data_IF_982460197124
#
_entry.id   IF_982460197124
#
_cell.length_a   1.000
_cell.length_b   1.000
_cell.length_c   1.000
_cell.angle_alpha   90.00
_cell.angle_beta   90.00
_cell.angle_gamma   90.00
#
_symmetry.space_group_name_H-M   'P 1'
#
loop_
_entity.id
_entity.type
_entity.pdbx_description
1 polymer ?
#
# COMPACT_ATOMS: atom_id res chain seq x y z
N UNK A 1 30.53 4.09 -21.26
CA UNK A 1 29.38 2.76 -20.75
C UNK A 1 30.87 2.44 -19.54
N UNK A 2 30.46 2.64 -18.36
CA UNK A 2 32.23 1.71 -17.51
C UNK A 2 30.83 0.93 -16.94
N UNK A 3 31.22 -0.19 -17.29
CA UNK A 3 30.32 -1.91 -17.04
C UNK A 3 31.59 -2.37 -15.79
N UNK A 4 30.40 -2.16 -14.65
CA UNK A 4 31.08 -2.38 -13.20
C UNK A 4 30.90 -3.99 -13.62
N UNK A 5 32.13 -4.71 -13.32
CA UNK A 5 32.06 -6.46 -13.24
C UNK A 5 31.55 -6.70 -11.52
N UNK A 6 30.50 -7.06 -11.70
CA UNK A 6 29.99 -8.24 -10.24
C UNK A 6 31.06 -9.36 -10.03
N UNK A 7 31.46 -9.41 -9.13
CA UNK A 7 32.08 -10.94 -8.75
C UNK A 7 31.41 -11.51 -8.03
N UNK A 8 30.59 -12.60 -8.38
CA UNK A 8 29.98 -13.46 -7.27
C UNK A 8 30.50 -14.04 -6.76
N UNK A 9 30.43 -15.18 -5.53
CA UNK A 9 30.96 -15.71 -4.75
C UNK A 9 30.19 -16.74 -4.61
N UNK A 10 29.82 -17.99 -5.02
CA UNK A 10 29.20 -19.32 -4.64
C UNK A 10 29.67 -20.23 -3.86
N UNK A 11 29.18 -20.69 -2.79
CA UNK A 11 29.54 -21.92 -1.79
C UNK A 11 30.22 -23.13 -2.27
N UNK A 12 29.29 -23.20 -3.98
CA UNK A 12 29.66 -24.22 -4.63
C UNK A 12 29.26 -24.30 -6.10
N UNK A 13 29.46 -25.41 -7.02
CA UNK A 13 29.15 -25.17 -8.13
C UNK A 13 27.91 -25.56 -8.17
N UNK A 14 26.70 -25.16 -9.01
CA UNK A 14 25.79 -25.38 -9.69
C UNK A 14 25.79 -26.78 -10.31
N UNK A 15 25.26 -27.97 -9.86
CA UNK A 15 24.74 -29.36 -10.33
C UNK A 15 24.16 -29.92 -10.94
N UNK A 16 24.16 -30.48 -11.99
CA UNK A 16 22.67 -31.32 -12.60
C UNK A 16 23.12 -32.87 -12.64
N UNK A 17 22.21 -33.71 -11.34
CA UNK A 17 22.32 -34.44 -10.96
C UNK A 17 21.17 -35.13 -11.86
N UNK A 18 21.35 -36.58 -12.45
CA UNK A 18 20.33 -37.46 -13.17
C UNK A 18 20.45 -38.83 -12.21
N UNK A 19 19.29 -39.18 -12.37
CA UNK A 19 18.95 -40.63 -11.43
C UNK A 19 18.05 -41.56 -12.35
N UNK A 20 17.15 -42.37 -11.88
CA UNK A 20 16.44 -43.28 -12.50
C UNK A 20 14.86 -42.62 -12.30
N UNK A 21 14.69 -41.84 -12.06
CA UNK A 21 13.55 -40.92 -11.64
C UNK A 21 13.79 -39.72 -12.56
N UNK A 22 14.75 -39.42 -13.34
CA UNK A 22 15.25 -38.22 -14.43
C UNK A 22 16.51 -37.15 -14.05
N UNK A 23 16.13 -36.13 -14.59
CA UNK A 23 17.15 -35.35 -14.26
C UNK A 23 17.13 -33.94 -12.77
N UNK A 24 17.62 -33.68 -12.34
CA UNK A 24 17.69 -32.76 -11.43
C UNK A 24 18.39 -31.70 -11.62
N UNK A 25 18.65 -30.54 -11.37
CA UNK A 25 19.06 -29.53 -11.57
C UNK A 25 18.91 -28.59 -10.61
N UNK A 26 20.52 -28.71 -9.79
CA UNK A 26 20.70 -27.99 -8.67
C UNK A 26 21.34 -26.40 -8.54
N UNK A 27 20.75 -25.82 -8.48
CA UNK A 27 21.58 -24.25 -8.43
C UNK A 27 21.90 -23.59 -7.33
N UNK A 28 22.98 -23.11 -7.35
CA UNK A 28 23.81 -22.30 -6.08
C UNK A 28 23.35 -20.80 -6.37
N UNK A 29 23.53 -20.07 -4.89
CA UNK A 29 23.40 -18.98 -4.68
C UNK A 29 24.46 -18.49 -4.56
N UNK A 30 24.61 -17.22 -5.28
CA UNK A 30 26.09 -16.57 -4.19
C UNK A 30 25.56 -15.56 -3.33
N UNK A 31 25.31 -15.83 -1.93
CA UNK A 31 25.46 -14.74 -0.83
C UNK A 31 24.93 -13.54 -0.55
N UNK A 32 24.17 -13.04 0.41
CA UNK A 32 24.38 -11.48 -0.13
C UNK A 32 24.58 -10.71 1.50
N UNK A 33 25.02 -9.55 1.80
CA UNK A 33 25.15 -8.48 2.92
C UNK A 33 23.87 -8.38 3.32
N UNK A 34 24.10 -8.71 4.94
CA UNK A 34 22.67 -8.47 5.43
C UNK A 34 23.33 -7.40 6.62
N UNK A 35 22.44 -6.67 7.63
CA UNK A 35 23.06 -5.48 8.72
C UNK A 35 23.79 -6.17 9.59
N UNK A 36 23.90 -7.92 9.43
CA UNK A 36 25.13 -8.20 9.95
C UNK A 36 26.00 -8.78 9.47
N UNK A 37 26.65 -8.79 8.54
CA UNK A 37 27.65 -9.23 7.36
C UNK A 37 27.60 -10.56 6.41
N UNK A 38 28.09 -10.72 6.24
CA UNK A 38 28.13 -11.86 4.41
C UNK A 38 27.44 -13.01 5.14
N UNK A 39 26.24 -13.49 4.64
CA UNK A 39 26.02 -14.37 4.65
C UNK A 39 25.19 -15.50 2.99
N UNK A 40 25.26 -16.61 3.19
CA UNK A 40 25.96 -17.39 2.25
C UNK A 40 24.13 -17.51 1.89
N UNK A 41 23.33 -17.87 2.47
CA UNK A 41 21.63 -17.39 2.52
C UNK A 41 20.69 -16.45 2.73
N UNK A 42 21.01 -15.54 2.95
CA UNK A 42 20.74 -14.07 3.54
C UNK A 42 18.79 -14.64 3.68
N UNK A 43 18.68 -14.35 5.35
CA UNK A 43 17.16 -14.99 5.16
C UNK A 43 16.74 -13.65 6.02
N UNK A 44 15.91 -13.21 6.62
CA UNK A 44 14.86 -12.14 7.33
C UNK A 44 14.05 -13.07 7.75
N UNK A 45 13.15 -14.04 7.38
CA UNK A 45 12.98 -14.99 8.61
C UNK A 45 13.20 -16.05 8.47
N UNK A 46 13.27 -17.67 9.89
CA UNK A 46 12.90 -18.66 9.51
C UNK A 46 12.74 -19.45 10.59
N UNK A 47 11.03 -20.11 11.01
CA UNK A 47 10.85 -20.11 11.79
C UNK A 47 9.38 -20.97 11.98
N UNK A 48 8.25 -21.30 13.34
CA UNK A 48 7.66 -21.64 12.96
C UNK A 48 6.78 -20.82 13.42
N UNK A 49 5.47 -20.86 13.31
CA UNK A 49 4.23 -19.84 12.87
C UNK A 49 3.19 -20.44 14.81
N UNK A 50 2.97 -19.54 15.53
CA UNK A 50 2.35 -20.24 16.91
C UNK A 50 0.79 -20.53 16.76
N UNK A 51 0.19 -20.78 15.61
CA UNK A 51 -1.33 -20.57 15.20
C UNK A 51 -1.06 -21.12 13.45
N UNK A 52 -1.02 -22.28 13.41
CA UNK A 52 -0.14 -22.42 12.07
C UNK A 52 -1.64 -22.39 11.07
N UNK A 53 -2.57 -22.88 11.59
CA UNK A 53 -4.09 -22.99 10.81
C UNK A 53 -4.23 -21.65 10.48
N UNK A 54 -4.49 -21.06 11.73
CA UNK A 54 -5.33 -19.57 11.08
C UNK A 54 -4.02 -18.52 10.04
N UNK A 55 -2.65 -19.05 9.99
CA UNK A 55 -1.52 -18.51 9.26
C UNK A 55 -1.81 -18.80 8.05
N UNK A 56 -1.90 -20.29 7.88
CA UNK A 56 -2.22 -20.68 6.23
C UNK A 56 -3.59 -20.48 5.65
N UNK A 57 -4.35 -20.10 6.59
CA UNK A 57 -6.06 -19.62 5.75
C UNK A 57 -5.94 -18.13 5.52
N UNK A 58 -5.07 -17.36 6.48
CA UNK A 58 -4.88 -15.74 6.33
C UNK A 58 -3.79 -15.64 5.06
N UNK A 59 -3.25 -15.98 5.27
CA UNK A 59 -2.11 -16.29 3.66
C UNK A 59 -2.96 -16.59 2.53
N UNK A 60 -3.48 -17.19 2.67
CA UNK A 60 -4.60 -17.54 1.19
C UNK A 60 -5.31 -17.09 1.03
N UNK A 61 -6.21 -16.42 2.23
CA UNK A 61 -7.34 -14.73 1.75
C UNK A 61 -5.95 -13.64 1.09
N UNK A 62 -5.15 -13.22 1.51
CA UNK A 62 -4.23 -12.71 0.93
C UNK A 62 -3.51 -12.95 -0.46
N UNK A 63 -3.68 -14.27 -1.03
CA UNK A 63 -3.82 -15.03 -2.11
C UNK A 63 -4.57 -14.73 -2.96
N UNK A 64 -6.00 -15.42 -2.73
CA UNK A 64 -7.18 -14.85 -2.78
C UNK A 64 -7.30 -13.69 -3.08
N UNK A 65 -6.80 -12.15 -2.83
CA UNK A 65 -7.44 -11.14 -3.06
C UNK A 65 -6.10 -10.52 -4.63
N UNK A 66 -5.25 -11.12 -4.48
CA UNK A 66 -4.58 -11.02 -5.31
C UNK A 66 -4.80 -11.64 -6.40
N UNK A 67 -5.71 -12.84 -6.70
CA UNK A 67 -5.76 -13.45 -7.95
C UNK A 67 -7.52 -12.84 -8.21
N UNK A 68 -8.12 -12.40 -7.08
CA UNK A 68 -9.39 -11.40 -7.56
C UNK A 68 -9.60 -10.18 -8.67
N UNK A 69 -10.40 -10.24 -8.94
CA UNK A 69 -11.05 -8.79 -10.27
C UNK A 69 -12.66 -8.67 -9.85
N UNK A 70 -12.29 -7.60 -9.04
CA UNK A 70 -13.99 -7.33 -8.85
C UNK A 70 -14.70 -6.55 -9.57
N UNK A 71 -14.30 -6.04 -10.94
CA UNK A 71 -14.66 -5.30 -11.78
C UNK A 71 -13.86 -5.81 -13.52
N UNK A 72 -14.70 -5.65 -14.12
CA UNK A 72 -14.57 -6.43 -15.24
C UNK A 72 -13.42 -7.75 -15.00
N UNK A 73 -15.07 -9.27 -14.76
CA UNK A 73 -13.70 -10.34 -14.51
C UNK A 73 -13.26 -10.59 -16.05
N UNK A 74 -11.93 -10.76 -16.38
CA UNK A 74 -11.01 -11.66 -17.33
C UNK A 74 -10.40 -12.33 -16.70
N UNK A 75 -9.53 -13.27 -17.85
CA UNK A 75 -9.14 -14.21 -17.27
C UNK A 75 -8.01 -14.15 -15.99
N UNK A 76 -7.58 -14.70 -14.78
CA UNK A 76 -6.58 -14.42 -14.18
C UNK A 76 -5.15 -14.44 -14.61
N UNK A 77 -4.99 -13.29 -14.14
CA UNK A 77 -3.25 -13.38 -13.83
C UNK A 77 -3.06 -13.39 -12.44
N UNK A 78 -2.12 -13.89 -12.21
CA UNK A 78 -1.74 -14.47 -10.64
C UNK A 78 -1.16 -13.13 -10.43
N UNK A 79 -1.51 -12.42 -9.18
CA UNK A 79 -0.17 -11.48 -8.90
C UNK A 79 -0.11 -12.00 -7.41
N UNK A 80 1.23 -11.48 -7.22
CA UNK A 80 2.09 -12.14 -6.07
C UNK A 80 2.41 -11.06 -5.10
N UNK A 81 1.80 -12.16 -3.30
CA UNK A 81 2.02 -11.31 -2.84
C UNK A 81 3.21 -10.72 -2.27
N UNK A 82 3.53 -9.44 -2.06
CA UNK A 82 4.85 -8.64 -1.28
C UNK A 82 4.60 -9.09 0.59
N UNK A 83 6.45 -9.64 0.50
CA UNK A 83 6.78 -10.45 1.95
C UNK A 83 7.50 -8.89 2.56
N UNK A 84 7.12 -8.67 3.53
CA UNK A 84 8.15 -7.51 4.42
C UNK A 84 8.38 -8.16 5.70
N UNK A 85 10.25 -8.40 5.95
CA UNK A 85 10.12 -8.52 7.53
C UNK A 85 10.98 -7.02 8.13
N UNK A 86 10.31 -6.51 9.66
CA UNK A 86 10.69 -5.39 10.07
C UNK A 86 11.22 -5.62 10.94
N UNK A 87 12.00 -6.86 11.59
CA UNK A 87 12.70 -6.75 12.57
C UNK A 87 11.57 -7.83 13.82
N UNK A 88 10.48 -7.31 14.29
CA UNK A 88 9.51 -8.07 14.90
C UNK A 88 8.44 -8.57 14.15
N UNK A 89 7.96 -8.71 13.15
CA UNK A 89 7.08 -9.11 12.20
C UNK A 89 7.05 -9.12 10.88
N UNK A 90 6.35 -10.22 10.30
CA UNK A 90 6.31 -10.48 8.97
C UNK A 90 4.77 -9.68 8.58
N UNK A 91 4.87 -8.78 7.50
CA UNK A 91 3.88 -8.75 6.34
C UNK A 91 3.74 -9.13 5.05
N UNK A 92 2.51 -9.76 4.75
CA UNK A 92 2.21 -10.15 3.56
C UNK A 92 1.01 -9.09 2.95
N UNK A 93 1.28 -8.37 2.08
CA UNK A 93 0.64 -7.73 1.32
C UNK A 93 0.13 -7.77 -0.38
N UNK A 94 -0.82 -7.93 -0.70
CA UNK A 94 -1.36 -7.75 -1.67
C UNK A 94 -2.66 -7.00 -2.13
N UNK A 95 -2.59 -6.80 -3.67
CA UNK A 95 -3.59 -6.17 -4.45
C UNK A 95 -4.19 -7.13 -5.52
N UNK A 96 -5.87 -6.44 -5.55
CA UNK A 96 -6.95 -7.38 -6.54
C UNK A 96 -6.20 -7.23 -7.63
N UNK A 97 -6.53 -7.25 -8.89
CA UNK A 97 -6.40 -7.28 -10.10
C UNK A 97 -6.46 -5.75 -10.79
N UNK A 98 -7.99 -5.38 -10.16
CA UNK A 98 -8.82 -4.54 -10.11
C UNK A 98 -7.87 -2.89 -9.30
N UNK A 99 -7.16 -3.42 -8.35
CA UNK A 99 -6.85 -2.70 -7.30
C UNK A 99 -8.00 -1.86 -6.28
N UNK A 100 -8.75 -2.52 -6.41
CA UNK A 100 -10.07 -1.89 -5.19
C UNK A 100 -9.47 -2.78 -4.14
N UNK A 101 -9.18 -3.46 -3.67
CA UNK A 101 -9.20 -4.31 -2.53
C UNK A 101 -7.48 -4.36 -2.25
N UNK A 102 -6.97 -3.92 -1.15
CA UNK A 102 -5.47 -4.02 -0.38
C UNK A 102 -6.08 -5.24 0.64
N UNK A 103 -4.68 -6.48 0.28
CA UNK A 103 -4.84 -7.10 1.33
C UNK A 103 -3.57 -7.24 2.21
N UNK A 104 -3.60 -6.49 3.81
CA UNK A 104 -2.14 -7.19 4.34
C UNK A 104 -2.67 -8.11 5.53
N UNK A 105 -1.54 -9.08 5.64
CA UNK A 105 -1.94 -9.91 6.91
C UNK A 105 -0.38 -9.42 7.50
N UNK A 106 -0.48 -9.44 9.05
CA UNK A 106 0.89 -9.16 9.46
C UNK A 106 0.72 -9.81 10.83
N UNK A 107 1.77 -10.92 10.58
CA UNK A 107 2.06 -11.82 11.62
C UNK A 107 3.19 -11.18 13.05
N UNK A 108 3.02 -10.79 14.05
CA UNK A 108 3.37 -10.12 15.04
C UNK A 108 4.15 -11.21 15.44
N UNK A 109 4.64 -10.59 16.83
CA UNK A 109 5.84 -10.95 17.42
C UNK A 109 4.91 -12.35 18.54
N UNK A 110 3.73 -12.18 19.08
CA UNK A 110 3.18 -13.80 19.18
C UNK A 110 3.21 -14.48 18.17
N UNK A 111 2.92 -13.91 17.18
CA UNK A 111 2.56 -14.90 15.68
C UNK A 111 3.78 -15.68 15.93
N UNK A 112 4.91 -15.71 15.68
CA UNK A 112 6.29 -16.00 15.28
C UNK A 112 7.09 -17.00 16.60
N UNK A 113 7.31 -18.22 16.58
CA UNK A 113 7.59 -19.00 17.40
C UNK A 113 9.28 -18.62 17.90
N UNK A 114 9.23 -17.62 18.71
CA UNK A 114 10.59 -16.88 19.16
C UNK A 114 12.17 -16.91 18.24
N UNK A 115 11.06 -16.61 16.81
CA UNK A 115 12.36 -16.31 15.95
C UNK A 115 12.34 -15.03 15.59
N UNK A 116 14.03 -14.32 15.50
CA UNK A 116 13.73 -13.31 15.08
C UNK A 116 13.78 -12.74 13.48
N UNK A 117 12.88 -12.13 13.53
CA UNK A 117 12.76 -11.64 12.48
C UNK A 117 13.99 -10.37 11.95
N UNK A 118 14.25 -10.46 10.72
CA UNK A 118 15.36 -9.94 10.28
C UNK A 118 14.76 -8.76 9.70
N UNK A 119 15.40 -8.12 8.21
CA UNK A 119 14.57 -6.86 7.71
C UNK A 119 15.19 -6.96 6.22
N UNK A 120 14.06 -7.15 5.29
CA UNK A 120 14.00 -7.34 4.28
C UNK A 120 12.59 -7.22 3.34
N UNK A 121 12.37 -7.11 1.96
CA UNK A 121 11.22 -7.51 1.10
C UNK A 121 11.59 -8.18 0.01
N UNK A 122 10.67 -9.34 -0.30
CA UNK A 122 10.31 -10.01 -1.28
C UNK A 122 8.77 -10.12 -2.01
N UNK A 123 8.56 -10.76 -3.14
CA UNK A 123 7.73 -10.79 -3.76
C UNK A 123 7.54 -12.61 -4.22
N UNK A 124 6.81 -13.24 -4.05
CA UNK A 124 6.45 -14.41 -4.17
C UNK A 124 4.69 -14.63 -4.69
N UNK A 125 5.55 -15.79 -5.89
CA UNK A 125 4.07 -16.11 -6.50
C UNK A 125 3.12 -17.52 -5.05
N UNK A 126 1.93 -17.02 -5.45
CA UNK A 126 1.28 -18.57 -4.28
C UNK A 126 0.38 -19.13 -4.88
N UNK A 127 1.26 -20.25 -6.06
CA UNK A 127 1.12 -20.99 -6.59
C UNK A 127 -0.26 -22.07 -6.57
N UNK A 128 -0.47 -23.14 -7.06
CA UNK A 128 -1.09 -23.65 -6.84
C UNK A 128 -0.84 -25.10 -5.40
N UNK A 129 0.64 -25.07 -6.22
CA UNK A 129 1.18 -26.38 -4.88
C UNK A 129 1.34 -26.01 -3.37
N UNK A 130 1.66 -24.66 -3.46
CA UNK A 130 1.48 -23.68 -2.03
C UNK A 130 0.41 -23.48 -1.37
N UNK A 131 -0.43 -23.53 -2.47
CA UNK A 131 -1.96 -23.31 -2.23
C UNK A 131 -2.64 -24.57 -1.44
N UNK A 132 -2.01 -25.68 -1.97
CA UNK A 132 -2.91 -27.32 -1.40
C UNK A 132 -1.83 -27.50 -0.17
N UNK A 133 -1.00 -27.22 -0.16
CA UNK A 133 0.23 -27.14 0.74
C UNK A 133 -0.97 -26.46 2.40
N UNK A 134 -1.13 -25.50 2.04
CA UNK A 134 -1.46 -24.63 3.16
C UNK A 134 -2.96 -25.06 3.09
N UNK A 135 -3.70 -25.71 2.13
CA UNK A 135 -5.04 -25.92 2.30
C UNK A 135 -5.08 -27.22 2.84
N UNK A 136 -4.01 -28.12 2.61
CA UNK A 136 -4.14 -29.18 4.02
C UNK A 136 -3.89 -29.56 5.03
N UNK A 137 -3.49 -27.95 5.95
CA UNK A 137 -2.89 -28.06 7.06
C UNK A 137 -3.93 -28.19 7.97
N UNK A 138 -4.27 -29.18 8.80
CA UNK A 138 -5.27 -29.42 10.08
C UNK A 138 -4.47 -29.47 11.27
N UNK A 139 -5.53 -29.30 12.30
CA UNK A 139 -4.88 -29.18 13.81
C UNK A 139 -4.00 -28.28 14.04
N UNK A 140 -3.27 -28.91 14.81
CA UNK A 140 -1.77 -28.41 15.06
C UNK A 140 -1.01 -29.17 14.45
N UNK A 141 -0.75 -29.03 13.05
CA UNK A 141 0.16 -29.68 12.41
C UNK A 141 1.03 -28.18 12.39
N UNK A 142 2.29 -28.45 12.26
CA UNK A 142 3.48 -27.40 12.33
C UNK A 142 3.64 -27.12 10.78
N UNK A 143 3.13 -25.38 10.58
CA UNK A 143 3.96 -24.51 10.21
C UNK A 143 5.20 -24.21 9.82
N UNK A 144 5.82 -24.20 9.10
CA UNK A 144 7.64 -23.75 9.30
C UNK A 144 7.82 -22.82 7.96
N UNK A 145 7.88 -21.45 8.25
CA UNK A 145 8.25 -20.84 7.31
C UNK A 145 9.78 -19.84 7.13
N UNK A 146 9.83 -20.27 5.94
CA UNK A 146 11.37 -19.25 5.77
C UNK A 146 11.37 -18.32 4.12
N UNK A 147 11.77 -16.55 4.54
CA UNK A 147 11.78 -15.75 3.90
C UNK A 147 13.19 -15.15 3.96
N UNK A 148 13.48 -15.39 2.17
CA UNK A 148 14.70 -14.53 1.83
C UNK A 148 14.54 -13.69 0.92
N UNK A 149 15.31 -12.69 0.51
CA UNK A 149 15.28 -12.10 -0.90
C UNK A 149 14.99 -12.34 -2.16
N UNK A 150 15.06 -13.64 -2.06
CA UNK A 150 14.61 -14.20 -3.72
C UNK A 150 13.67 -15.47 -3.34
N UNK A 151 13.05 -15.96 -2.07
CA UNK A 151 12.51 -16.93 -2.44
C UNK A 151 11.63 -17.18 -0.81
N UNK A 152 10.39 -17.79 -0.56
CA UNK A 152 9.73 -17.99 0.35
C UNK A 152 9.52 -19.50 0.47
N UNK A 153 9.64 -20.45 1.24
CA UNK A 153 9.50 -21.45 1.67
C UNK A 153 8.48 -21.79 2.41
N UNK A 154 7.83 -22.63 2.68
CA UNK A 154 6.74 -22.97 3.36
C UNK A 154 7.01 -24.82 3.33
N UNK A 155 7.10 -25.06 5.07
CA UNK A 155 7.30 -26.88 4.91
C UNK A 155 6.40 -27.15 6.35
N UNK A 156 5.50 -28.04 5.61
CA UNK A 156 4.38 -28.68 6.69
C UNK A 156 5.02 -30.27 6.43
N UNK A 157 4.45 -31.08 6.85
CA UNK A 157 4.34 -32.78 7.13
C UNK A 157 4.37 -33.54 5.75
N UNK A 158 3.67 -32.81 4.91
CA UNK A 158 4.34 -33.29 3.75
C UNK A 158 5.86 -33.25 2.78
N UNK A 159 6.09 -32.25 3.39
CA UNK A 159 7.13 -31.50 3.08
C UNK A 159 7.70 -30.09 2.63
N UNK A 160 8.98 -29.24 1.78
CA UNK A 160 8.46 -28.28 1.69
C UNK A 160 8.17 -28.19 0.52
N UNK A 161 7.79 -26.56 0.27
CA UNK A 161 6.87 -25.95 -1.04
C UNK A 161 8.11 -24.64 -1.10
N UNK A 162 8.64 -24.63 -2.08
CA UNK A 162 9.71 -23.31 -2.33
C UNK A 162 9.13 -22.29 -3.24
N UNK A 163 9.15 -21.17 -3.02
CA UNK A 163 8.86 -20.49 -4.30
C UNK A 163 9.58 -19.30 -4.45
N UNK A 164 9.69 -18.89 -5.49
CA UNK A 164 10.85 -18.02 -6.29
C UNK A 164 10.28 -16.65 -5.93
N UNK A 165 11.56 -15.91 -6.62
CA UNK A 165 10.87 -14.41 -6.45
C UNK A 165 10.32 -14.05 -8.07
N UNK A 166 9.16 -12.88 -7.99
CA UNK A 166 8.28 -13.04 -9.14
C UNK A 166 8.43 -11.19 -9.71
N UNK A 167 8.13 -11.22 -10.87
CA UNK A 167 8.02 -9.55 -11.30
C UNK A 167 6.61 -9.24 -10.42
N UNK A 168 6.88 -7.78 -9.15
CA UNK A 168 5.72 -7.15 -9.49
C UNK A 168 5.10 -6.40 -10.18
N UNK A 169 3.69 -6.22 -10.42
CA UNK A 169 2.96 -5.25 -11.19
C UNK A 169 3.55 -3.81 -10.81
N UNK A 170 3.28 -3.17 -12.01
CA UNK A 170 3.39 -1.85 -11.89
C UNK A 170 2.64 -0.93 -11.53
N UNK A 171 1.05 -1.68 -11.70
CA UNK A 171 -0.48 -0.88 -10.98
C UNK A 171 -0.30 -0.92 -9.56
N UNK A 172 0.41 -2.04 -8.94
CA UNK A 172 0.56 -1.87 -7.31
C UNK A 172 1.16 -1.22 -6.61
N UNK A 173 2.29 -0.66 -7.32
CA UNK A 173 2.82 1.06 -7.21
C UNK A 173 2.21 2.24 -6.44
N UNK A 174 1.57 2.24 -7.67
CA UNK A 174 0.79 3.16 -6.92
C UNK A 174 -0.63 2.91 -6.33
N UNK A 175 -1.35 2.18 -6.04
CA UNK A 175 -1.69 1.73 -5.39
C UNK A 175 -1.62 1.40 -3.44
N UNK A 176 -0.32 0.86 -3.75
CA UNK A 176 0.17 0.79 -2.28
C UNK A 176 0.38 2.28 -1.60
N UNK A 177 1.23 3.45 -2.35
CA UNK A 177 1.19 5.08 -1.96
C UNK A 177 -0.30 5.72 -1.60
N UNK A 178 -1.51 5.36 -2.58
CA UNK A 178 -2.73 5.55 -2.88
C UNK A 178 -3.31 4.99 -1.82
N UNK A 179 -3.33 4.11 -1.28
CA UNK A 179 -3.77 3.49 -0.32
C UNK A 179 -3.48 3.71 1.14
N UNK A 180 -2.23 3.71 1.70
CA UNK A 180 -0.97 4.50 2.31
C UNK A 180 -1.84 6.19 2.45
N UNK A 181 -2.03 6.99 1.24
CA UNK A 181 -2.37 8.25 1.26
C UNK A 181 -3.89 8.59 2.19
N UNK A 182 -4.82 7.64 1.56
CA UNK A 182 -6.23 7.29 2.25
C UNK A 182 -6.19 7.24 3.63
N UNK A 183 -5.68 5.88 3.86
CA UNK A 183 -5.76 5.33 5.24
C UNK A 183 -5.07 6.27 6.37
N UNK A 184 -3.65 7.26 6.36
CA UNK A 184 -3.81 8.00 6.94
C UNK A 184 -4.86 8.83 7.94
N UNK A 185 -5.74 8.92 6.83
CA UNK A 185 -6.95 9.56 7.69
C UNK A 185 -8.32 8.70 8.04
N UNK A 186 -7.85 7.20 8.24
CA UNK A 186 -9.11 6.97 8.82
C UNK A 186 -9.14 6.31 10.66
N UNK A 187 -10.66 6.64 11.19
CA UNK A 187 -9.73 6.69 12.55
C UNK A 187 -10.89 5.17 12.70
N UNK A 188 -10.55 4.44 13.81
CA UNK A 188 -11.44 3.04 14.31
C UNK A 188 -12.69 3.68 14.77
N UNK A 189 -13.74 2.64 13.94
CA UNK A 189 -15.15 3.40 13.98
C UNK A 189 -16.41 2.00 14.68
N UNK A 190 -15.85 0.94 14.46
CA UNK A 190 -16.62 -0.17 14.97
C UNK A 190 -15.49 -1.19 15.98
N UNK A 191 -15.73 -1.85 16.61
CA UNK A 191 -15.21 -3.04 17.50
C UNK A 191 -16.36 -3.97 17.69
N UNK A 192 -15.82 -5.16 17.12
CA UNK A 192 -17.04 -6.49 17.21
C UNK A 192 -15.86 -7.37 17.91
N UNK A 193 -16.63 -8.52 18.74
CA UNK A 193 -16.13 -9.69 19.40
C UNK A 193 -16.26 -10.69 18.33
N UNK A 194 -15.49 -12.08 18.08
CA UNK A 194 -15.66 -12.74 17.53
C UNK A 194 -16.89 -13.29 16.92
N UNK A 195 -17.99 -13.76 18.02
CA UNK A 195 -19.51 -14.31 17.14
C UNK A 195 -20.25 -12.76 16.42
N UNK A 196 -20.16 -12.03 17.04
CA UNK A 196 -20.99 -10.76 15.96
C UNK A 196 -19.58 -10.56 14.86
N UNK A 197 -18.49 -10.53 14.70
CA UNK A 197 -17.80 -10.27 14.04
C UNK A 197 -18.20 -11.58 12.89
N UNK A 198 -18.14 -12.78 13.17
CA UNK A 198 -18.77 -14.23 12.24
C UNK A 198 -19.96 -14.16 11.76
N UNK A 199 -21.23 -14.00 12.35
CA UNK A 199 -22.59 -13.29 12.18
C UNK A 199 -22.35 -11.87 11.44
N UNK A 200 -21.46 -11.49 11.31
CA UNK A 200 -22.04 -9.75 9.99
C UNK A 200 -21.22 -10.34 9.13
N UNK A 201 -20.60 -10.81 9.06
CA UNK A 201 -19.50 -11.24 8.07
C UNK A 201 -20.17 -12.46 7.07
N UNK A 202 -20.66 -13.19 7.67
CA UNK A 202 -21.37 -14.52 7.19
C UNK A 202 -22.76 -13.97 6.35
N UNK A 203 -23.56 -12.79 6.82
CA UNK A 203 -24.76 -12.22 6.48
C UNK A 203 -24.43 -10.99 5.30
N UNK A 204 -23.13 -10.98 5.04
CA UNK A 204 -23.19 -10.25 3.53
C UNK A 204 -23.30 -11.20 1.79
N UNK A 205 -23.95 -10.29 1.51
CA UNK A 205 -23.80 -11.01 0.35
C UNK A 205 -22.20 -11.60 -0.40
N UNK A 206 -22.22 -12.23 -1.09
CA UNK A 206 -21.01 -12.98 -1.78
C UNK A 206 -20.94 -12.71 -3.29
N UNK A 207 -21.66 -12.79 -3.83
CA UNK A 207 -21.72 -12.17 -5.01
C UNK A 207 -22.42 -10.74 -5.11
N UNK A 208 -21.36 -10.26 -6.12
CA UNK A 208 -22.19 -9.01 -6.44
C UNK A 208 -23.83 -9.09 -7.67
N UNK A 209 -24.42 -8.55 -7.60
CA UNK A 209 -25.74 -8.57 -8.19
C UNK A 209 -25.90 -8.10 -9.51
N UNK A 210 -26.37 -8.88 -9.88
CA UNK A 210 -26.35 -8.59 -12.03
C UNK A 210 -24.67 -8.73 -12.24
N UNK A 211 -24.25 -9.84 -13.04
CA UNK A 211 -23.11 -10.04 -13.85
C UNK A 211 -22.65 -8.70 -14.66
N UNK A 212 -22.28 -7.60 -14.26
CA UNK A 212 -21.66 -6.44 -14.66
C UNK A 212 -22.22 -5.12 -13.66
N UNK A 213 -22.91 -5.08 -13.20
CA UNK A 213 -23.43 -3.98 -12.05
C UNK A 213 -22.37 -3.81 -11.35
N UNK A 214 -22.06 -2.64 -10.95
CA UNK A 214 -21.43 -2.13 -10.29
C UNK A 214 -22.81 -2.62 -8.35
N UNK A 215 -22.22 -3.08 -7.63
CA UNK A 215 -23.53 -3.65 -6.44
C UNK A 215 -23.31 -1.79 -5.73
N UNK A 216 -24.70 -1.34 -5.47
CA UNK A 216 -24.15 0.12 -5.17
C UNK A 216 -23.61 0.12 -3.41
N UNK A 217 -23.09 0.56 -2.61
CA UNK A 217 -22.35 0.66 -1.83
C UNK A 217 -23.45 0.72 -0.49
N UNK A 218 -23.48 -0.43 0.14
CA UNK A 218 -24.04 -0.36 1.63
C UNK A 218 -23.05 0.84 2.66
N UNK A 219 -23.74 0.55 3.35
CA UNK A 219 -23.65 1.67 4.73
C UNK A 219 -23.80 0.88 6.05
N UNK A 220 -22.73 0.59 7.04
CA UNK A 220 -23.09 -0.08 8.51
C UNK A 220 -22.84 0.51 9.46
N UNK A 221 -23.54 0.81 10.19
CA UNK A 221 -23.63 1.89 11.60
C UNK A 221 -23.58 0.95 12.74
N UNK A 222 -22.64 1.58 13.39
CA UNK A 222 -22.63 0.57 14.97
C UNK A 222 -23.68 1.04 15.39
N UNK A 223 -24.18 -0.51 15.97
CA UNK A 223 -25.60 -0.28 17.05
C UNK A 223 -25.28 -1.29 18.07
N UNK A 224 -25.10 -0.68 19.15
CA UNK A 224 -24.27 -1.54 20.55
C UNK A 224 -22.84 -2.22 20.11
N UNK A 225 -22.93 -3.43 20.11
CA UNK A 225 -22.18 -4.51 19.97
C UNK A 225 -21.98 -4.68 18.17
N UNK A 226 -22.76 -4.72 17.26
CA UNK A 226 -23.38 -5.17 16.31
C UNK A 226 -23.12 -4.11 15.11
N UNK A 227 -23.21 -4.68 14.10
CA UNK A 227 -23.18 -3.75 12.82
C UNK A 227 -24.17 -3.67 12.37
N UNK A 228 -25.11 -2.60 11.56
CA UNK A 228 -26.27 -2.87 11.51
C UNK A 228 -26.07 -2.32 9.67
N UNK A 229 -26.18 -2.72 8.89
CA UNK A 229 -26.31 -2.14 7.59
C UNK A 229 -27.84 -1.35 6.99
N UNK A 230 -26.65 -0.45 6.51
CA UNK A 230 -28.11 0.57 5.49
C UNK A 230 -27.90 1.10 4.39
N UNK A 231 -28.86 1.29 3.59
CA UNK A 231 -28.68 1.68 2.47
C UNK A 231 -28.39 3.23 2.15
N UNK A 232 -28.36 4.08 3.35
CA UNK A 232 -28.10 5.44 2.90
C UNK A 232 -26.63 5.87 4.06
N UNK A 233 -25.94 6.82 3.63
CA UNK A 233 -24.73 7.22 4.89
C UNK A 233 -25.53 8.11 5.75
N UNK A 234 -25.81 7.70 7.10
CA UNK A 234 -26.20 8.42 8.24
C UNK A 234 -24.96 8.76 8.87
N UNK A 235 -25.19 9.53 10.05
CA UNK A 235 -23.93 10.15 10.96
C UNK A 235 -23.22 8.50 11.58
N UNK A 236 -22.39 8.45 12.07
CA UNK A 236 -21.56 7.75 11.87
C UNK A 236 -21.48 5.88 11.24
N UNK A 237 -22.04 6.32 10.07
CA UNK A 237 -22.07 5.27 8.91
C UNK A 237 -20.60 5.53 8.52
N UNK A 238 -20.18 3.88 8.47
CA UNK A 238 -19.08 3.61 7.34
C UNK A 238 -19.43 2.70 6.17
N UNK A 239 -18.86 3.58 5.04
CA UNK A 239 -18.59 3.06 3.49
C UNK A 239 -18.20 1.22 3.57
N UNK A 240 -18.98 0.93 3.01
CA UNK A 240 -19.30 -0.91 2.48
C UNK A 240 -19.24 -1.23 0.91
N UNK A 241 -18.16 -0.42 0.21
CA UNK A 241 -19.09 -0.24 -1.30
C UNK A 241 -18.51 -1.33 -1.97
N UNK A 242 -19.26 -2.29 -2.38
CA UNK A 242 -19.18 -3.64 -2.90
C UNK A 242 -19.09 -5.04 -1.52
N UNK A 243 -19.84 -5.07 -0.82
CA UNK A 243 -19.82 -6.04 0.96
C UNK A 243 -18.98 -7.44 -0.07
N UNK A 244 -19.19 -8.25 -1.29
CA UNK A 244 -18.38 -9.10 -2.02
C UNK A 244 -17.32 -9.29 -1.83
N UNK A 245 -16.29 -7.58 -1.55
CA UNK A 245 -15.38 -7.50 -1.60
C UNK A 245 -14.15 -8.15 -0.42
N UNK A 246 -15.05 -8.16 0.71
CA UNK A 246 -14.72 -8.91 1.77
C UNK A 246 -14.78 -10.57 1.94
N UNK A 247 -15.27 -11.16 0.96
CA UNK A 247 -15.65 -12.48 0.63
C UNK A 247 -14.28 -12.88 1.14
N UNK A 248 -13.01 -12.72 0.71
CA UNK A 248 -11.61 -13.61 1.30
C UNK A 248 -11.43 -13.53 2.68
N UNK A 249 -11.94 -12.48 3.61
CA UNK A 249 -12.08 -12.85 5.48
C UNK A 249 -12.94 -13.99 5.32
N UNK A 250 -13.81 -14.43 4.94
CA UNK A 250 -14.76 -15.62 5.19
C UNK A 250 -13.69 -16.81 5.39
N UNK A 251 -11.81 -17.08 5.00
CA UNK A 251 -11.22 -17.92 5.03
C UNK A 251 -10.79 -18.29 6.52
N UNK A 252 -11.31 -16.95 7.62
CA UNK A 252 -10.02 -17.08 8.69
C UNK A 252 -11.16 -16.86 9.62
N UNK A 253 -13.04 -17.02 9.18
CA UNK A 253 -13.78 -16.45 10.29
C UNK A 253 -13.42 -17.41 11.74
N UNK A 254 -13.24 -18.65 11.40
CA UNK A 254 -13.18 -20.06 12.46
C UNK A 254 -12.35 -19.34 13.60
N UNK A 255 -11.46 -18.52 12.78
CA UNK A 255 -10.02 -18.47 13.73
C UNK A 255 -10.10 -16.37 14.52
N UNK A 256 -11.49 -16.13 13.87
CA UNK A 256 -11.46 -14.71 14.51
C UNK A 256 -11.55 -14.76 15.69
N UNK A 257 -10.90 -13.70 16.36
CA UNK A 257 -10.95 -13.55 17.92
C UNK A 257 -11.52 -11.78 17.61
N UNK A 258 -12.13 -10.93 16.50
CA UNK A 258 -12.95 -9.78 16.83
C UNK A 258 -12.63 -9.22 15.27
N UNK A 259 -13.21 -8.13 15.40
CA UNK A 259 -13.34 -7.30 14.01
C UNK A 259 -13.49 -6.07 13.93
N UNK A 260 -12.22 -5.44 13.55
CA UNK A 260 -12.22 -3.41 13.54
C UNK A 260 -12.43 -3.00 12.60
N UNK A 261 -13.26 -1.82 12.58
CA UNK A 261 -13.71 -1.44 10.74
C UNK A 261 -13.35 0.02 11.02
N UNK A 262 -12.58 0.26 10.05
CA UNK A 262 -11.69 2.09 9.79
C UNK A 262 -12.80 2.28 9.01
N UNK A 263 -12.61 4.15 8.70
CA UNK A 263 -13.02 4.92 7.81
C UNK A 263 -13.02 6.28 7.92
N UNK A 264 -12.97 6.99 6.81
CA UNK A 264 -12.40 8.64 7.15
C UNK A 264 -13.37 9.39 7.77
N UNK A 265 -12.90 10.31 9.20
CA UNK A 265 -13.71 11.19 8.92
C UNK A 265 -15.47 11.60 8.45
N UNK A 266 -16.54 11.43 9.00
CA UNK A 266 -18.05 11.38 8.58
C UNK A 266 -17.66 12.54 7.44
N UNK A 267 -17.50 12.46 6.17
CA UNK A 267 -17.64 13.54 5.12
C UNK A 267 -18.85 13.39 3.75
N UNK A 268 -20.14 13.63 4.04
CA UNK A 268 -20.91 13.56 2.92
C UNK A 268 -21.31 12.44 2.67
N UNK A 269 -22.15 12.43 1.51
CA UNK A 269 -23.40 11.12 1.46
C UNK A 269 -22.40 10.22 0.14
N UNK A 270 -21.24 10.84 -0.22
CA UNK A 270 -20.65 10.08 -1.64
C UNK A 270 -19.99 8.67 -0.61
N UNK A 271 -19.65 7.62 -1.77
CA UNK A 271 -18.46 6.84 -1.47
C UNK A 271 -17.41 6.81 -0.78
N UNK A 272 -16.62 5.99 0.16
CA UNK A 272 -15.90 6.34 0.58
C UNK A 272 -15.20 5.18 0.90
N UNK A 273 -13.66 5.35 1.07
CA UNK A 273 -13.37 3.86 0.94
C UNK A 273 -12.72 3.17 3.17
N UNK A 274 -13.05 2.30 3.13
CA UNK A 274 -13.09 1.47 4.38
C UNK A 274 -11.92 0.60 4.55
N UNK A 275 -11.18 0.41 5.77
CA UNK A 275 -10.54 -1.30 6.45
C UNK A 275 -11.42 -2.06 7.38
N UNK A 276 -11.57 -3.17 6.94
CA UNK A 276 -11.79 -3.76 8.10
C UNK A 276 -10.62 -5.26 8.22
N UNK A 277 -10.43 -5.20 9.10
CA UNK A 277 -9.32 -5.70 10.45
C UNK A 277 -10.03 -7.25 10.92
N UNK A 278 -9.75 -8.27 10.58
CA UNK A 278 -10.12 -9.86 11.34
C UNK A 278 -8.86 -9.37 12.38
N UNK A 279 -8.77 -9.33 13.62
CA UNK A 279 -7.98 -9.98 14.70
C UNK A 279 -7.93 -11.39 14.72
N UNK A 280 -6.47 -12.45 14.29
CA UNK A 280 -6.69 -13.58 14.36
C UNK A 280 -5.59 -14.06 15.60
N UNK A 281 -5.44 -15.27 16.20
CA UNK A 281 -4.45 -15.29 16.91
C UNK A 281 -3.38 -14.75 16.77
N UNK A 282 -2.25 -14.27 17.38
CA UNK A 282 -1.03 -13.86 16.93
C UNK A 282 -0.76 -12.72 15.04
N UNK A 283 -1.79 -12.60 14.94
CA UNK A 283 -1.95 -11.91 13.75
C UNK A 283 -2.96 -11.01 13.61
N UNK A 284 -3.16 -10.06 12.46
CA UNK A 284 -3.86 -9.33 12.05
C UNK A 284 -4.37 -9.04 10.04
N UNK A 285 -5.38 -10.04 10.36
CA UNK A 285 -5.77 -9.49 8.45
C UNK A 285 -6.52 -8.30 7.97
N UNK A 286 -6.67 -7.71 7.35
CA UNK A 286 -7.00 -6.24 7.01
C UNK A 286 -7.63 -6.52 5.68
N UNK A 287 -8.20 -5.88 4.97
CA UNK A 287 -8.80 -5.60 4.21
C UNK A 287 -9.48 -4.37 3.74
N UNK A 288 -8.18 -3.30 2.73
CA UNK A 288 -8.97 -1.83 3.07
C UNK A 288 -9.38 -2.27 1.22
N UNK A 289 -10.74 -1.59 1.09
CA UNK A 289 -11.66 -1.22 -0.17
C UNK A 289 -11.68 0.08 -0.56
N UNK A 290 -11.34 0.34 -1.75
CA UNK A 290 -11.29 1.56 -2.23
C UNK A 290 -12.81 2.28 -2.18
N UNK A 291 -13.13 3.06 -2.59
CA UNK A 291 -14.54 3.88 -2.76
C UNK A 291 -15.50 2.85 -3.90
N UNK A 292 -15.26 2.41 -4.18
CA UNK A 292 -16.11 1.90 -5.62
C UNK A 292 -15.42 0.71 -6.31
N UNK A 293 -16.24 -0.58 -6.88
CA UNK A 293 -15.59 -1.65 -6.76
C UNK A 293 -14.92 -1.30 -8.74
N UNK A 294 -15.23 -0.46 -9.49
CA UNK A 294 -14.45 0.27 -10.95
C UNK A 294 -13.46 1.18 -10.33
N UNK A 295 -13.27 1.55 -9.43
CA UNK A 295 -12.37 2.42 -8.77
C UNK A 295 -11.20 2.11 -7.91
N UNK A 296 -10.44 1.48 -8.59
CA UNK A 296 -9.06 1.12 -8.03
C UNK A 296 -8.12 2.08 -7.45
N UNK A 297 -7.43 2.13 -6.29
CA UNK A 297 -6.51 2.81 -5.67
C UNK A 297 -5.14 3.13 -6.70
N UNK A 298 -4.99 2.89 -7.56
CA UNK A 298 -4.08 2.91 -8.31
C UNK A 298 -3.80 3.66 -9.59
N UNK A 299 -5.47 4.20 -9.21
CA UNK A 299 -5.91 5.58 -10.70
C UNK A 299 -6.48 6.81 -9.44
N UNK A 300 -6.20 6.80 -8.03
CA UNK A 300 -6.77 8.22 -7.04
C UNK A 300 -5.19 9.01 -7.74
N UNK A 301 -5.02 9.90 -6.85
CA UNK A 301 -4.43 11.22 -6.89
C UNK A 301 -4.06 11.55 -5.75
N UNK A 302 -4.15 11.36 -5.02
CA UNK A 302 -3.82 11.93 -3.28
C UNK A 302 -2.27 12.49 -3.18
N UNK A 303 -1.81 11.37 -3.98
CA UNK A 303 -0.29 11.54 -3.65
C UNK A 303 0.42 12.39 -4.82
N UNK A 304 -0.21 12.80 -5.62
CA UNK A 304 -0.04 13.73 -6.65
C UNK A 304 0.80 15.68 -6.29
N UNK A 305 0.06 16.14 -5.11
CA UNK A 305 0.84 17.28 -4.55
C UNK A 305 2.24 17.18 -4.19
N UNK A 306 2.38 15.69 -3.16
CA UNK A 306 3.47 15.64 -2.72
C UNK A 306 4.45 15.28 -3.33
N UNK A 307 4.19 14.56 -5.02
CA UNK A 307 4.78 14.38 -6.14
C UNK A 307 5.24 15.97 -7.12
N UNK A 308 4.45 16.70 -6.75
CA UNK A 308 4.48 18.41 -7.85
C UNK A 308 5.27 18.98 -6.75
N UNK A 309 6.18 18.88 -5.65
CA UNK A 309 7.19 19.81 -5.33
C UNK A 309 8.58 19.19 -4.95
N UNK A 310 9.77 20.05 -5.32
CA UNK A 310 10.82 19.88 -5.11
C UNK A 310 11.76 19.62 -3.74
N UNK A 311 11.00 20.53 -2.97
CA UNK A 311 11.16 20.56 -1.44
C UNK A 311 10.97 19.03 -0.95
N UNK A 312 9.61 19.13 -1.15
CA UNK A 312 9.70 16.95 -1.23
C UNK A 312 10.17 16.23 -0.91
N UNK A 313 11.10 16.64 -2.42
CA UNK A 313 11.71 15.36 -2.94
C UNK A 313 13.36 15.36 -2.37
N UNK A 314 13.70 16.84 -1.58
CA UNK A 314 14.61 16.83 -0.78
C UNK A 314 14.59 16.23 0.41
N UNK A 315 13.60 16.51 0.86
CA UNK A 315 13.18 15.70 2.46
C UNK A 315 12.99 14.56 2.67
N UNK A 316 12.33 13.80 1.19
CA UNK A 316 12.64 12.15 1.10
C UNK A 316 13.45 11.61 0.95
N UNK A 317 14.46 12.24 0.70
CA UNK A 317 16.07 12.06 0.64
C UNK A 317 16.47 11.89 2.33
N UNK A 318 16.23 13.04 2.68
CA UNK A 318 16.68 12.98 4.34
C UNK A 318 16.25 11.81 5.28
N UNK A 319 14.70 12.20 4.86
CA UNK A 319 13.99 11.11 5.67
C UNK A 319 14.04 9.26 5.20
N UNK A 320 14.82 9.43 3.97
CA UNK A 320 14.83 7.75 3.64
C UNK A 320 15.90 6.99 4.67
N UNK A 321 16.85 8.49 4.48
CA UNK A 321 17.98 7.59 5.75
C UNK A 321 17.89 7.43 7.25
N UNK A 322 16.61 8.13 8.02
CA UNK A 322 16.24 8.02 9.46
C UNK A 322 15.02 6.58 8.99
N UNK A 323 14.75 6.25 8.10
CA UNK A 323 13.69 4.94 8.37
C UNK A 323 14.11 4.16 9.44
N UNK A 324 15.73 3.63 8.89
CA UNK A 324 16.09 2.42 9.93
C UNK A 324 15.33 0.75 9.77
N UNK A 325 14.64 0.61 8.93
CA UNK A 325 14.00 -0.36 9.15
C UNK A 325 12.73 -0.55 10.10
N UNK A 326 12.61 0.44 10.62
CA UNK A 326 11.56 0.27 11.75
C UNK A 326 10.20 -0.05 11.86
N UNK A 327 9.83 -1.32 12.36
CA UNK A 327 8.41 -1.60 12.59
C UNK A 327 7.35 -0.59 12.21
N UNK A 328 7.90 0.39 13.34
CA UNK A 328 6.60 1.12 13.55
C UNK A 328 7.64 3.03 13.82
N UNK A 329 6.81 3.53 12.54
CA UNK A 329 7.60 4.90 12.25
C UNK A 329 6.80 6.17 12.91
N UNK A 330 6.87 7.14 13.67
CA UNK A 330 6.19 8.09 13.76
C UNK A 330 6.35 9.44 13.54
N UNK A 331 5.71 10.07 12.49
CA UNK A 331 6.24 11.40 11.83
C UNK A 331 6.24 12.27 12.93
N UNK A 332 6.11 12.36 13.81
CA UNK A 332 6.78 13.34 14.81
C UNK A 332 7.58 12.69 15.16
N UNK A 333 8.49 11.39 15.29
CA UNK A 333 9.96 11.60 15.97
C UNK A 333 11.01 11.55 14.61
N UNK A 334 10.36 11.47 13.78
CA UNK A 334 10.74 12.10 12.51
C UNK A 334 11.21 13.34 12.81
N UNK A 335 10.60 14.28 12.78
CA UNK A 335 10.22 15.97 12.39
C UNK A 335 11.35 16.32 13.48
N UNK A 336 11.01 15.56 14.67
CA UNK A 336 12.33 15.96 15.58
C UNK A 336 13.65 15.74 15.13
N UNK A 337 14.10 14.54 14.73
CA UNK A 337 15.56 13.87 14.26
C UNK A 337 16.32 14.79 12.69
N UNK A 338 14.95 15.07 12.08
CA UNK A 338 15.02 15.61 10.58
C UNK A 338 15.09 17.37 11.25
N UNK A 339 14.73 17.79 12.32
CA UNK A 339 14.73 19.01 12.41
C UNK A 339 13.53 19.88 11.41
N UNK A 340 12.68 19.15 10.69
CA UNK A 340 11.57 19.41 9.78
C UNK A 340 10.28 19.57 10.02
N UNK A 341 9.39 20.31 10.14
CA UNK A 341 8.13 20.68 10.27
C UNK A 341 6.98 19.10 10.26
N UNK A 342 6.65 18.96 11.12
CA UNK A 342 6.08 17.52 10.57
C UNK A 342 5.27 17.53 9.45
N UNK A 343 4.28 18.38 8.77
CA UNK A 343 4.12 18.34 7.80
C UNK A 343 4.73 18.12 6.16
N UNK A 344 6.09 18.75 6.26
CA UNK A 344 6.95 18.05 5.66
C UNK A 344 7.58 17.11 5.76
N UNK A 345 7.52 16.38 6.58
CA UNK A 345 7.78 14.57 7.21
C UNK A 345 6.80 14.04 6.47
N UNK A 346 5.45 14.71 6.64
CA UNK A 346 4.08 13.95 5.96
C UNK A 346 4.40 13.12 4.29
N UNK A 347 4.30 14.42 3.54
CA UNK A 347 4.81 14.75 2.67
C UNK A 347 5.86 14.41 2.04
N UNK A 348 7.24 13.37 2.75
CA UNK A 348 8.56 13.41 2.43
C UNK A 348 8.04 11.55 2.77
N UNK A 349 7.50 11.33 3.43
CA UNK A 349 7.02 10.43 3.65
C UNK A 349 5.38 9.49 2.60
N UNK A 350 4.67 10.62 2.37
CA UNK A 350 3.98 10.58 1.01
C UNK A 350 5.07 9.89 -0.18
N UNK A 351 5.90 10.19 -0.82
CA UNK A 351 6.77 10.56 -1.62
C UNK A 351 7.68 9.11 -1.77
N UNK A 352 7.68 8.97 -0.41
CA UNK A 352 8.58 7.78 -0.08
C UNK A 352 7.72 6.27 -0.44
N UNK A 353 6.51 6.82 -0.32
CA UNK A 353 4.94 5.78 -0.07
C UNK A 353 5.05 5.38 -1.89
N UNK A 354 5.34 6.04 -2.70
CA UNK A 354 5.55 6.29 -3.96
C UNK A 354 6.87 5.70 -4.38
N UNK A 355 7.99 5.75 -3.79
CA UNK A 355 8.85 4.78 -4.12
C UNK A 355 9.05 3.57 -3.74
N UNK A 356 7.64 2.90 -2.88
CA UNK A 356 7.36 1.95 -2.54
C UNK A 356 8.85 1.19 -0.94
N UNK A 357 9.30 2.40 -0.91
CA UNK A 357 9.70 2.83 0.74
C UNK A 357 9.13 2.74 2.17
N UNK A 358 8.27 3.19 2.08
CA UNK A 358 6.85 2.89 3.17
C UNK A 358 5.64 2.66 2.89
N UNK A 359 5.22 2.01 3.98
CA UNK A 359 3.64 1.64 3.85
C UNK A 359 3.03 2.30 5.37
N UNK A 360 1.56 2.24 5.72
CA UNK A 360 1.20 2.47 6.53
C UNK A 360 0.33 1.32 7.84
N UNK A 361 0.88 1.38 8.85
CA UNK A 361 -0.49 0.19 9.58
C UNK A 361 -1.31 1.53 10.37
N UNK A 362 -2.68 1.11 9.81
CA UNK A 362 -3.57 1.73 10.39
C UNK A 362 -4.12 1.66 11.71
N UNK A 363 -3.84 0.18 12.52
CA UNK A 363 -3.79 -0.57 13.88
C UNK A 363 -3.14 0.13 14.70
N UNK A 364 -1.95 0.90 14.08
CA UNK A 364 -0.94 1.38 15.08
C UNK A 364 -1.27 2.98 14.77
N UNK A 365 -1.53 3.23 13.88
CA UNK A 365 -1.77 5.03 13.26
C UNK A 365 -0.08 5.51 13.14
N UNK A 366 0.77 4.20 12.53
CA UNK A 366 2.43 4.65 12.10
C UNK A 366 2.84 4.09 10.69
N UNK A 367 3.38 4.50 9.86
CA UNK A 367 4.22 3.78 9.21
C UNK A 367 4.99 2.87 9.40
N UNK A 368 5.69 2.03 8.30
CA UNK A 368 6.27 1.26 8.59
C UNK A 368 7.39 1.18 6.98
N UNK A 369 8.53 0.98 7.39
CA UNK A 369 9.57 0.55 6.38
C UNK A 369 9.55 -0.76 5.08
N UNK A 370 9.69 -0.42 3.99
CA UNK A 370 9.35 -1.25 3.61
C UNK A 370 10.33 -1.01 2.23
N UNK A 371 10.98 -2.15 1.50
CA UNK A 371 11.73 -1.61 0.49
C UNK A 371 11.07 -2.71 -1.27
N UNK A 372 10.09 -1.69 -1.96
CA UNK A 372 10.27 -2.29 -2.97
C UNK A 372 10.92 -2.68 -4.38
N UNK A 373 11.61 -3.07 -4.92
CA UNK A 373 12.39 -3.17 -5.80
C UNK A 373 12.20 -2.56 -7.09
N UNK A 374 12.28 -1.52 -6.97
CA UNK A 374 11.51 0.16 -7.88
C UNK A 374 12.74 0.77 -7.67
N UNK A 375 12.93 1.77 -9.24
CA UNK A 375 13.46 2.97 -9.32
C UNK A 375 12.28 3.92 -9.25
N UNK A 376 13.11 5.05 -8.39
CA UNK A 376 11.93 5.84 -7.55
C UNK A 376 11.41 7.05 -8.85
N UNK A 377 12.51 7.39 -9.73
CA UNK A 377 12.00 8.14 -10.49
C UNK A 377 10.91 7.22 -11.71
N UNK A 378 10.86 5.92 -12.26
CA UNK A 378 10.06 5.68 -12.29
C UNK A 378 8.63 6.15 -12.28
N UNK A 379 8.04 6.38 -10.93
CA UNK A 379 7.33 6.63 -10.18
C UNK A 379 6.29 7.89 -10.67
N UNK A 380 6.89 8.84 -10.66
CA UNK A 380 6.72 9.72 -11.54
C UNK A 380 6.12 10.36 -12.83
N UNK A 381 7.27 9.46 -13.83
CA UNK A 381 6.76 9.53 -14.67
C UNK A 381 5.25 8.49 -15.30
N UNK A 382 5.22 7.74 -14.53
CA UNK A 382 3.78 7.08 -14.65
C UNK A 382 2.38 7.87 -13.63
N UNK A 383 2.40 9.12 -13.90
CA UNK A 383 1.25 9.78 -13.10
C UNK A 383 1.07 10.62 -14.69
N UNK A 384 -0.03 10.59 -15.32
CA UNK A 384 -0.44 11.28 -16.46
C UNK A 384 -0.78 12.71 -16.11
N UNK A 385 -1.34 12.63 -15.08
CA UNK A 385 -1.75 14.12 -14.47
C UNK A 385 -0.70 14.48 -13.75
N UNK A 386 0.52 14.43 -13.37
CA UNK A 386 1.69 15.30 -13.01
C UNK A 386 2.39 15.75 -14.19
N UNK A 387 2.48 14.46 -15.20
CA UNK A 387 3.29 14.50 -16.34
C UNK A 387 2.59 15.83 -17.20
N UNK A 388 1.09 16.29 -17.60
CA UNK A 388 0.78 16.88 -18.13
C UNK A 388 0.60 18.33 -17.60
N UNK A 389 0.04 17.62 -16.31
CA UNK A 389 0.85 19.81 -15.59
C UNK A 389 1.92 19.92 -15.23
N UNK A 390 3.50 19.19 -15.76
CA UNK A 390 4.59 19.62 -15.70
C UNK A 390 4.67 19.93 -17.03
N UNK A 391 4.12 19.68 -18.23
CA UNK A 391 4.20 20.06 -19.57
C UNK A 391 3.40 21.22 -19.82
N UNK A 392 2.25 21.32 -19.02
CA UNK A 392 1.74 22.82 -19.28
C UNK A 392 2.43 24.19 -18.71
N UNK A 393 3.00 23.53 -17.62
CA UNK A 393 4.06 24.92 -16.72
C UNK A 393 5.46 24.97 -17.79
N UNK A 394 5.78 23.89 -18.88
CA UNK A 394 7.08 24.01 -19.70
C UNK A 394 6.47 25.01 -20.22
N UNK A 395 5.55 24.95 -21.10
CA UNK A 395 4.77 25.00 -22.13
C UNK A 395 4.53 26.99 -21.59
N UNK A 396 4.65 27.36 -20.32
CA UNK A 396 4.09 29.01 -20.24
C UNK A 396 3.19 28.96 -20.11
N UNK A 397 2.13 27.91 -19.77
CA UNK A 397 0.83 27.80 -20.41
C UNK A 397 -0.51 28.39 -19.31
N UNK A 398 0.16 28.56 -18.05
CA UNK A 398 0.13 28.71 -16.49
C UNK A 398 0.06 30.75 -16.20
N UNK A 399 -1.06 31.75 -16.17
CA UNK A 399 -1.06 32.73 -15.89
C UNK A 399 -1.37 33.04 -14.75
N UNK A 400 -1.18 33.51 -13.81
CA UNK A 400 -1.83 34.19 -12.43
C UNK A 400 -1.98 35.31 -12.50
N UNK A 401 -3.30 35.21 -12.24
CA UNK A 401 -3.83 36.62 -12.17
C UNK A 401 -4.52 36.78 -10.72
N UNK A 402 -4.13 38.20 -10.26
CA UNK A 402 -4.29 38.56 -8.93
C UNK A 402 -6.02 38.36 -8.20
N UNK A 403 -6.02 38.12 -6.86
CA UNK A 403 -6.66 37.91 -6.24
C UNK A 403 -7.19 36.33 -5.92
N UNK A 404 -5.78 35.15 -6.06
CA UNK A 404 -6.05 33.49 -5.73
C UNK A 404 -6.67 33.11 -7.03
N UNK A 405 -6.71 33.71 -8.05
CA UNK A 405 -7.09 33.21 -9.88
C UNK A 405 -6.01 32.54 -10.34
N UNK A 406 -6.09 31.73 -11.35
CA UNK A 406 -5.07 31.44 -12.39
C UNK A 406 -5.79 30.93 -13.43
N UNK A 407 -5.45 31.39 -15.33
CA UNK A 407 -6.10 30.98 -15.84
C UNK A 407 -4.82 30.28 -17.02
N UNK A 408 -5.57 28.85 -16.86
CA UNK A 408 -4.53 27.57 -17.64
C UNK A 408 -4.67 27.63 -18.95
N UNK A 409 -4.42 28.14 -20.22
CA UNK A 409 -4.75 27.14 -21.76
C UNK A 409 -3.53 25.52 -21.65
N UNK A 410 -4.70 25.17 -22.16
CA UNK A 410 -4.70 23.49 -22.45
C UNK A 410 -5.07 23.12 -24.01
N UNK A 411 -4.68 23.05 -24.52
CA UNK A 411 -5.06 23.08 -25.83
C UNK A 411 -5.72 24.45 -26.57
N UNK A 412 -7.00 24.32 -27.39
CA UNK A 412 -7.71 25.33 -27.62
C UNK A 412 -8.35 26.26 -26.67
N UNK A 413 -8.00 25.20 -25.36
CA UNK A 413 -9.34 25.88 -24.45
C UNK A 413 -8.27 26.36 -23.37
N UNK A 414 -9.28 27.47 -22.53
CA UNK A 414 -8.46 28.03 -21.32
C UNK A 414 -9.21 27.28 -20.26
N UNK A 415 -8.92 27.03 -18.91
CA UNK A 415 -9.45 26.88 -18.03
C UNK A 415 -9.34 27.92 -16.50
N UNK A 416 -10.03 28.16 -15.86
CA UNK A 416 -9.84 28.90 -14.28
C UNK A 416 -9.90 27.87 -13.59
N UNK A 417 -8.56 28.34 -12.79
CA UNK A 417 -8.03 27.93 -11.70
C UNK A 417 -8.55 28.75 -10.40
N UNK A 418 -9.10 28.28 -8.98
CA UNK A 418 -9.24 29.32 -8.52
C UNK A 418 -8.63 28.81 -6.83
N UNK A 419 -7.63 29.66 -6.01
CA UNK A 419 -7.30 29.20 -4.81
C UNK A 419 -8.22 29.93 -3.73
N UNK A 420 -8.34 28.66 -2.88
CA UNK A 420 -9.48 29.89 -1.45
C UNK A 420 -8.66 28.98 -0.35
N UNK A 421 -8.67 29.42 0.41
CA UNK A 421 -7.85 29.08 1.79
C UNK A 421 -6.92 27.74 1.95
N UNK A 422 -6.10 27.64 0.52
CA UNK A 422 -5.24 26.87 0.15
C UNK A 422 -5.58 25.43 -0.33
N UNK A 423 -7.01 25.47 -0.58
CA UNK A 423 -7.72 24.60 -1.54
C UNK A 423 -7.70 25.35 -2.85
N UNK A 424 -7.65 24.41 -4.10
CA UNK A 424 -7.67 24.64 -5.50
C UNK A 424 -8.63 24.04 -6.25
N UNK A 425 -10.12 25.05 -6.84
CA UNK A 425 -11.35 24.83 -7.61
C UNK A 425 -10.69 25.03 -9.09
N UNK A 426 -11.22 24.00 -10.40
CA UNK A 426 -10.82 24.32 -11.79
C UNK A 426 -11.91 24.50 -12.44
N UNK A 427 -12.30 24.90 -13.54
CA UNK A 427 -13.50 24.39 -14.24
C UNK A 427 -13.86 23.46 -15.61
N UNK A 428 -12.18 22.59 -15.56
CA UNK A 428 -12.44 21.25 -16.14
C UNK A 428 -13.24 20.25 -15.79
N UNK A 429 -13.33 19.31 -17.21
CA UNK A 429 -14.36 18.37 -16.38
C UNK A 429 -14.33 17.38 -15.28
N UNK A 430 -12.82 17.46 -15.40
CA UNK A 430 -12.03 16.36 -13.99
C UNK A 430 -12.95 17.06 -12.59
N UNK A 431 -12.92 18.41 -12.41
CA UNK A 431 -13.17 19.18 -11.25
C UNK A 431 -14.92 19.02 -11.72
N UNK A 432 -15.21 18.88 -12.63
CA UNK A 432 -17.19 18.96 -12.70
C UNK A 432 -17.52 17.32 -11.94
N UNK A 433 -16.89 16.54 -12.26
CA UNK A 433 -16.96 15.33 -12.27
C UNK A 433 -16.37 15.08 -10.46
N UNK A 434 -15.29 15.12 -9.93
CA UNK A 434 -14.86 15.06 -8.80
C UNK A 434 -15.14 15.79 -7.94
N UNK A 435 -14.72 16.80 -8.02
CA UNK A 435 -14.54 18.39 -7.43
C UNK A 435 -13.45 17.73 -6.13
N UNK A 436 -12.57 17.31 -6.61
CA UNK A 436 -11.44 17.08 -5.58
C UNK A 436 -10.73 16.06 -5.26
N UNK A 437 -11.94 15.23 -5.20
CA UNK A 437 -12.20 13.54 -4.40
C UNK A 437 -11.06 12.38 -4.87
N UNK A 438 -10.52 12.63 -6.21
CA UNK A 438 -9.70 12.08 -6.92
C UNK A 438 -8.44 13.02 -6.95
N UNK A 439 -7.93 13.29 -5.94
CA UNK A 439 -7.10 14.46 -6.56
C UNK A 439 -7.04 15.34 -7.43
N UNK A 440 -6.19 15.87 -7.57
CA UNK A 440 -5.78 17.43 -8.23
C UNK A 440 -5.89 17.01 -9.95
N UNK A 441 -6.82 18.08 -10.68
CA UNK A 441 -6.58 17.71 -11.94
C UNK A 441 -5.11 18.60 -12.61
N UNK A 442 -4.99 18.47 -13.71
CA UNK A 442 -3.47 18.82 -14.25
C UNK A 442 -3.48 20.66 -14.05
N UNK A 443 -4.92 20.68 -14.32
CA UNK A 443 -4.62 22.38 -14.51
C UNK A 443 -4.38 22.95 -12.76
N UNK A 444 -5.16 22.44 -12.18
CA UNK A 444 -4.79 23.04 -10.64
C UNK A 444 -3.48 22.62 -10.40
N UNK A 445 -2.83 21.42 -10.58
CA UNK A 445 -2.15 21.13 -10.43
C UNK A 445 -0.39 22.44 -10.81
N UNK A 446 -0.78 22.30 -12.42
CA UNK A 446 0.06 23.21 -12.74
C UNK A 446 0.52 24.67 -11.69
N UNK A 447 -0.99 25.16 -11.65
CA UNK A 447 -1.24 26.31 -10.93
C UNK A 447 -0.31 26.20 -9.38
N UNK A 448 -0.95 25.12 -8.91
CA UNK A 448 -0.11 25.13 -7.27
C UNK A 448 1.49 24.83 -7.72
N UNK A 449 1.90 24.24 -8.76
CA UNK A 449 3.37 24.59 -8.54
C UNK A 449 3.80 26.28 -9.25
N UNK A 450 2.82 26.46 -9.92
CA UNK A 450 3.19 27.86 -9.89
C UNK A 450 3.03 28.80 -9.38
N UNK A 451 2.46 28.60 -8.37
CA UNK A 451 2.26 29.86 -7.13
C UNK A 451 3.30 29.68 -6.00
N UNK A 452 4.13 28.12 -6.30
CA UNK A 452 4.71 28.02 -5.39
C UNK A 452 6.50 28.59 -5.96
N UNK A 453 6.54 28.28 -7.44
CA UNK A 453 7.64 28.77 -7.48
C UNK A 453 7.41 30.63 -7.39
N UNK A 454 6.66 31.09 -7.57
CA UNK A 454 6.67 32.76 -7.59
C UNK A 454 7.05 32.96 -6.48
N UNK A 455 6.43 32.12 -4.91
CA UNK A 455 6.70 32.54 -3.53
C UNK A 455 8.26 32.35 -3.63
N UNK A 456 8.85 30.89 -3.90
CA UNK A 456 10.36 30.86 -3.46
C UNK A 456 10.86 31.78 -4.55
N UNK A 457 10.55 32.45 -5.66
CA UNK A 457 11.57 33.67 -6.52
C UNK A 457 11.14 34.62 -5.50
N UNK A 458 10.49 35.22 -4.72
CA UNK A 458 10.17 36.24 -4.16
C UNK A 458 10.59 36.06 -2.82
N UNK A 459 10.67 35.17 -1.94
CA UNK A 459 11.45 35.02 -0.73
C UNK A 459 13.45 34.88 -0.88
N UNK A 460 13.81 34.84 -2.12
CA UNK A 460 15.23 34.60 -2.68
C UNK A 460 15.84 36.22 -2.62
N UNK A 461 14.85 37.37 -2.82
CA UNK A 461 14.88 38.19 -3.24
C UNK A 461 14.42 39.19 -1.73
N UNK A 462 15.03 38.66 -0.70
CA UNK A 462 15.04 39.75 0.38
C UNK A 462 15.69 40.79 0.66
N UNK A 463 15.94 42.11 0.75
CA UNK A 463 16.98 43.17 0.39
C UNK A 463 17.90 42.79 1.37
N UNK A 464 19.43 43.01 1.77
CA UNK A 464 20.50 42.81 2.49
C UNK A 464 19.80 43.92 3.87
N UNK A 465 20.14 43.88 4.94
CA UNK A 465 19.72 44.97 5.58
C UNK A 465 21.02 45.82 5.13
N UNK A 466 19.94 47.35 5.39
CA UNK A 466 21.23 48.46 5.11
C UNK A 466 21.45 48.93 6.15
N UNK A 467 22.60 48.76 6.36
CA UNK A 467 24.11 49.07 7.43
C UNK A 467 23.56 50.51 7.54
N UNK A 468 23.15 50.43 9.14
CA UNK A 468 22.85 52.04 9.64
C UNK A 468 24.25 52.35 10.06
N UNK A 469 24.96 53.58 8.79
CA UNK A 469 26.19 54.42 9.08
C UNK A 469 25.65 55.82 9.42
N UNK A 470 25.47 56.29 10.45
CA UNK A 470 25.76 57.04 11.37
C UNK A 470 25.62 57.08 12.90
#
# INVERSE_FOLDING_TARGET
>A
MTRTAHTFAYARPSSLTASDAGRTLGLETAGGLTPAGADLHPRFFAGFLSAPQAAARALLAVADVAAARYYRRTLPASLDPVVTGNGDRLRFESFSGCCGVYARLDVLPDGLRGADTGHGTTNVDVNNPLREALSRLSGDDPLHLRVGPDEMAVTTLDGPVVEKKVPLPERWLRGFAESQAITTGFDLRAELTAAEATRFLRSLPRTAVGGGAVSAALWVVPAGRTLRPTTRPVPGAVCLPGPERLAALQRVLRHATGLRVYGPAPAGAEPTASAWEVALPGMRLTLTLSPEASRGFSGEGGVLEALATDAAAEDAELISVLLAWEPRIDPADLAEQSGLPVDRVRAALTRLGTAGRVGYDIAEAAYFHRELPYDARRAERHNPRLVAARALLAAGAVTLAGAGTALVASGERRYQVRESGGALSCTCQWWADHRGRRGPCKHALATRMALRAAVSATSSVSPAPSGAAR
#
